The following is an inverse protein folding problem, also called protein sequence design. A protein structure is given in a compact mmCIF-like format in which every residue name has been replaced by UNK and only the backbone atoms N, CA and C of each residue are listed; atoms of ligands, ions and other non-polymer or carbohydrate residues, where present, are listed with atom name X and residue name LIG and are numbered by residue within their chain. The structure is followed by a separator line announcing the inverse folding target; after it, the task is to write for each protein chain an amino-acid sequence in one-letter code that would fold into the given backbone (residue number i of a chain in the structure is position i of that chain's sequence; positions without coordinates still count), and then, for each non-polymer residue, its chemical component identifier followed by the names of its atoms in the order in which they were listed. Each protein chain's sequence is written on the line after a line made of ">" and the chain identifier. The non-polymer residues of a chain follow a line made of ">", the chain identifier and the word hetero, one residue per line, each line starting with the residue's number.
data_IF_117610570231
#
_entry.id   IF_117610570231
#
_cell.length_a   1.000
_cell.length_b   1.000
_cell.length_c   1.000
_cell.angle_alpha   90.00
_cell.angle_beta   90.00
_cell.angle_gamma   90.00
#
_symmetry.space_group_name_H-M   'P 1'
#
loop_
_entity.id
_entity.type
_entity.pdbx_description
1 polymer ?
#
# COMPACT_ATOMS: atom_id res chain seq x y z
N UNK A 1 0.40 12.25 -11.75
CA UNK A 1 1.71 10.70 -12.73
C UNK A 1 0.66 10.06 -13.92
N UNK A 2 1.50 10.63 -14.81
CA UNK A 2 0.93 9.51 -16.17
C UNK A 2 1.09 7.95 -16.16
N UNK A 3 0.65 7.27 -16.89
CA UNK A 3 0.45 5.81 -17.15
C UNK A 3 2.27 4.88 -17.06
N UNK A 4 2.71 6.09 -17.68
CA UNK A 4 4.45 5.19 -17.46
C UNK A 4 4.81 5.75 -16.34
N UNK A 5 5.19 6.66 -15.91
CA UNK A 5 5.52 6.72 -14.43
C UNK A 5 4.70 6.06 -13.31
N UNK A 6 3.32 5.81 -13.35
CA UNK A 6 2.97 4.76 -12.89
C UNK A 6 3.40 3.26 -12.61
N UNK A 7 3.83 2.99 -14.28
CA UNK A 7 4.32 1.60 -14.29
C UNK A 7 5.91 1.52 -13.82
N UNK A 8 6.33 2.25 -14.33
CA UNK A 8 7.69 2.23 -13.78
C UNK A 8 7.78 2.56 -11.65
N UNK A 9 6.93 3.51 -11.23
CA UNK A 9 6.25 3.14 -9.75
C UNK A 9 6.53 1.87 -9.37
N UNK A 10 5.66 1.24 -10.03
CA UNK A 10 4.99 -0.11 -9.39
C UNK A 10 6.33 -1.13 -9.49
N UNK A 11 7.03 -1.07 -10.48
CA UNK A 11 8.58 -1.68 -10.67
C UNK A 11 9.56 -1.67 -9.44
N UNK A 12 9.61 -0.22 -9.50
CA UNK A 12 10.45 0.28 -8.90
C UNK A 12 10.67 0.17 -7.35
N UNK A 13 9.06 0.09 -6.50
CA UNK A 13 8.26 0.13 -5.71
C UNK A 13 8.79 -1.58 -4.37
N UNK A 14 10.21 -1.25 -3.79
CA UNK A 14 9.94 -2.58 -3.13
C UNK A 14 9.91 -2.24 -1.16
N UNK A 15 9.52 -3.05 -0.29
CA UNK A 15 9.60 -2.45 0.83
C UNK A 15 11.08 -2.49 1.66
N UNK A 16 10.97 -1.02 2.06
CA UNK A 16 12.56 -0.57 2.49
C UNK A 16 12.30 -0.55 4.45
N UNK A 17 13.07 -1.22 4.84
CA UNK A 17 12.54 -1.03 6.58
C UNK A 17 13.91 0.00 7.36
N UNK A 18 15.28 0.54 6.35
CA UNK A 18 16.01 0.95 7.05
C UNK A 18 16.14 2.70 5.91
N UNK A 19 16.02 3.42 6.73
CA UNK A 19 16.11 5.04 6.00
C UNK A 19 17.06 5.93 6.83
N UNK A 20 17.48 6.46 5.83
CA UNK A 20 18.94 7.73 5.89
C UNK A 20 17.73 8.76 6.86
N UNK A 21 18.95 9.33 7.85
CA UNK A 21 18.51 10.35 8.56
C UNK A 21 18.65 11.40 7.81
N UNK A 22 17.62 11.98 7.20
CA UNK A 22 17.66 12.82 6.46
C UNK A 22 15.96 13.62 6.81
N UNK A 23 15.94 14.95 6.34
CA UNK A 23 14.35 15.46 6.35
C UNK A 23 13.76 15.18 5.20
N UNK A 24 12.56 14.97 4.72
CA UNK A 24 12.17 14.72 3.67
C UNK A 24 11.74 16.21 3.15
N UNK A 25 12.12 16.94 1.87
CA UNK A 25 12.50 18.20 1.66
C UNK A 25 10.72 18.71 1.59
N UNK A 26 10.44 20.04 1.85
CA UNK A 26 9.48 20.04 1.87
C UNK A 26 8.40 20.89 0.62
N UNK A 27 8.84 20.68 -0.42
CA UNK A 27 8.54 20.88 -1.45
C UNK A 27 7.84 19.27 -2.26
N UNK A 28 8.53 18.26 -1.50
CA UNK A 28 7.73 16.72 -1.97
C UNK A 28 6.94 16.51 -0.75
N UNK A 29 6.96 17.17 0.97
CA UNK A 29 5.97 16.95 1.27
C UNK A 29 4.57 17.79 0.73
N UNK A 30 4.65 18.96 0.62
CA UNK A 30 4.04 19.75 -0.21
C UNK A 30 2.79 18.69 -1.70
N UNK A 31 3.61 18.20 -1.78
CA UNK A 31 3.16 17.17 -3.03
C UNK A 31 2.33 15.78 -2.78
N UNK A 32 3.20 15.33 -1.98
CA UNK A 32 2.11 14.50 -1.02
C UNK A 32 0.83 14.67 0.25
N UNK A 33 1.51 15.64 0.44
CA UNK A 33 0.16 16.15 1.68
C UNK A 33 -1.32 16.36 0.56
N UNK A 34 -1.12 17.33 -0.89
CA UNK A 34 -1.64 17.75 -1.67
C UNK A 34 -2.30 16.34 -1.99
N UNK A 35 -2.00 15.06 -2.62
CA UNK A 35 -2.38 14.15 -3.07
C UNK A 35 -2.78 13.38 -2.21
N UNK A 36 -2.62 12.85 -0.90
CA UNK A 36 -3.22 12.56 0.47
C UNK A 36 -4.63 13.09 0.07
N UNK A 37 -4.71 14.71 0.40
CA UNK A 37 -5.80 15.69 0.48
C UNK A 37 -7.17 15.07 -0.61
N UNK A 38 -6.71 14.68 -1.59
CA UNK A 38 -7.61 13.97 -2.84
C UNK A 38 -7.74 12.91 -2.65
N UNK A 39 -6.80 11.74 -1.84
CA UNK A 39 -7.40 10.80 -1.91
C UNK A 39 -8.27 10.71 -0.50
N UNK A 40 -7.91 11.18 0.63
CA UNK A 40 -8.92 11.29 1.60
C UNK A 40 -10.43 12.12 0.85
N UNK A 41 -10.43 12.98 0.04
CA UNK A 41 -12.17 13.37 -0.75
C UNK A 41 -12.22 12.32 -1.41
N UNK A 42 -11.64 11.51 -2.32
CA UNK A 42 -12.45 10.00 -3.42
C UNK A 42 -12.92 8.89 -1.86
N UNK A 43 -12.22 8.83 -1.06
CA UNK A 43 -12.17 7.68 -0.06
C UNK A 43 -13.09 7.69 1.08
N UNK A 44 -13.19 9.14 1.37
CA UNK A 44 -13.83 9.31 2.46
C UNK A 44 -13.32 9.28 3.99
N UNK A 45 -11.65 8.34 3.92
CA UNK A 45 -10.56 8.49 4.57
C UNK A 45 -10.43 9.96 5.68
N UNK A 46 -9.50 9.43 6.75
CA UNK A 46 -9.16 10.37 6.85
C UNK A 46 -7.16 10.37 7.41
N UNK A 47 -6.52 9.86 6.21
CA UNK A 47 -5.41 9.66 6.27
C UNK A 47 -4.29 10.87 6.62
N UNK A 48 -3.35 11.14 7.46
CA UNK A 48 -2.30 11.55 7.29
C UNK A 48 -0.94 11.48 7.38
N UNK A 49 -0.04 12.35 7.42
CA UNK A 49 1.35 11.77 7.37
C UNK A 49 1.65 12.54 8.58
N UNK A 50 2.37 11.69 8.97
CA UNK A 50 3.32 12.66 11.02
C UNK A 50 5.14 12.55 9.98
N UNK A 51 5.08 13.41 9.77
CA UNK A 51 6.51 13.96 10.04
C UNK A 51 7.54 14.46 10.51
N UNK A 52 8.54 13.89 11.11
CA UNK A 52 10.00 14.21 11.58
C UNK A 52 9.34 13.37 13.56
N UNK A 53 8.46 12.46 13.05
CA UNK A 53 8.22 11.93 14.66
C UNK A 53 8.83 10.24 14.42
N UNK A 54 10.34 10.11 15.13
CA UNK A 54 10.68 9.27 15.02
C UNK A 54 9.96 8.16 16.35
N UNK A 55 9.19 8.96 17.20
CA UNK A 55 8.60 8.18 18.24
C UNK A 55 7.19 6.78 17.83
N UNK A 56 7.04 7.26 16.62
CA UNK A 56 6.35 6.22 16.18
C UNK A 56 6.82 5.09 15.72
N UNK A 57 8.18 4.76 15.62
CA UNK A 57 8.49 3.65 15.12
C UNK A 57 9.87 3.58 16.35
N UNK A 58 9.99 3.92 17.32
CA UNK A 58 10.45 3.70 18.58
C UNK A 58 9.96 2.89 19.69
N UNK A 59 10.07 1.23 19.20
CA UNK A 59 9.51 0.86 20.16
C UNK A 59 10.12 -0.59 19.78
N UNK A 60 10.11 -1.57 21.30
CA UNK A 60 10.77 -3.07 20.83
C UNK A 60 9.94 -3.30 19.35
N UNK A 61 9.09 -3.56 19.13
CA UNK A 61 8.15 -3.96 18.10
C UNK A 61 8.41 -3.36 17.09
N UNK A 62 9.04 -2.44 16.39
CA UNK A 62 9.42 -2.02 15.72
C UNK A 62 10.62 -2.53 15.33
N UNK A 63 11.84 -2.23 16.40
CA UNK A 63 12.88 -3.42 16.63
C UNK A 63 12.77 -4.67 16.26
N UNK A 64 12.14 -4.70 16.39
CA UNK A 64 11.69 -6.39 16.03
C UNK A 64 11.44 -6.89 14.55
N UNK A 65 10.61 -5.74 14.01
CA UNK A 65 10.11 -5.62 12.45
C UNK A 65 11.52 -4.96 12.08
N UNK A 66 12.76 -5.17 12.43
CA UNK A 66 13.86 -4.57 11.63
C UNK A 66 13.75 -3.09 10.90
N UNK A 67 13.14 -2.07 12.07
CA UNK A 67 12.99 -1.02 11.13
C UNK A 67 14.10 0.04 11.98
N UNK A 68 14.70 0.60 11.18
CA UNK A 68 15.64 1.59 11.44
C UNK A 68 15.94 2.77 11.49
N UNK A 69 15.77 4.21 11.37
CA UNK A 69 15.91 5.38 11.41
C UNK A 69 14.34 5.72 10.67
N UNK A 70 12.81 5.27 10.99
CA UNK A 70 12.10 6.06 10.60
C UNK A 70 11.76 6.88 11.11
N UNK A 71 11.77 8.29 10.54
CA UNK A 71 11.39 9.49 11.61
C UNK A 71 10.29 10.06 10.44
N UNK A 72 9.61 9.06 9.48
CA UNK A 72 8.22 9.79 8.94
C UNK A 72 7.34 8.39 8.57
N UNK A 73 5.63 8.82 9.04
CA UNK A 73 5.03 7.22 8.24
C UNK A 73 3.50 7.87 8.18
N UNK A 74 3.09 7.12 7.32
CA UNK A 74 1.88 7.65 7.10
C UNK A 74 0.64 6.85 7.48
N UNK A 75 0.05 7.62 8.42
CA UNK A 75 -1.39 6.78 9.64
C UNK A 75 -2.86 6.33 8.77
N UNK A 76 -3.08 4.84 8.31
CA UNK A 76 -4.08 5.36 7.63
C UNK A 76 -5.38 4.58 8.67
N UNK A 77 -6.38 5.92 8.83
CA UNK A 77 -7.55 5.59 9.28
C UNK A 77 -8.39 6.89 8.78
N UNK A 78 -9.97 6.72 9.63
CA UNK A 78 -10.82 7.43 9.38
C UNK A 78 -12.07 7.06 10.15
N UNK A 79 -13.32 7.61 9.23
CA UNK A 79 -14.64 6.95 9.58
C UNK A 79 -15.00 5.48 8.97
N UNK A 80 -15.33 4.67 10.06
CA UNK A 80 -15.53 3.24 9.64
C UNK A 80 -17.13 3.28 8.79
N UNK A 81 -16.42 2.95 7.36
CA UNK A 81 -17.45 2.64 6.08
C UNK A 81 -17.18 1.29 5.85
N UNK A 82 -18.36 0.89 5.18
CA UNK A 82 -18.17 -0.03 4.45
C UNK A 82 -16.83 -0.94 3.72
N UNK A 83 -16.26 -1.78 4.10
CA UNK A 83 -15.19 -2.30 2.95
C UNK A 83 -13.83 -0.89 3.60
N UNK A 84 -13.57 -0.67 4.90
CA UNK A 84 -12.93 -0.01 5.08
C UNK A 84 -11.25 -0.69 5.31
N UNK A 85 -11.27 -1.66 5.37
CA UNK A 85 -10.34 -2.17 5.29
C UNK A 85 -9.44 -2.10 3.77
N UNK A 86 -10.44 -2.68 3.02
CA UNK A 86 -10.39 -2.90 1.74
C UNK A 86 -9.97 -1.49 0.92
N UNK A 87 -10.43 -0.26 1.17
CA UNK A 87 -10.31 1.00 1.11
C UNK A 87 -8.97 1.37 1.76
N UNK A 88 -8.58 1.35 3.14
CA UNK A 88 -7.17 1.46 3.52
C UNK A 88 -6.50 0.72 2.57
N UNK A 89 -6.40 0.13 2.07
CA UNK A 89 -5.52 -0.92 1.30
C UNK A 89 -5.51 -0.20 -0.18
N UNK A 90 -6.09 0.02 -0.64
CA UNK A 90 -6.50 0.63 -1.90
C UNK A 90 -5.94 2.06 -1.73
N UNK A 91 -6.25 2.63 -1.10
CA UNK A 91 -5.93 4.08 -1.10
C UNK A 91 -4.62 4.35 -0.34
N UNK A 92 -3.89 3.31 0.59
CA UNK A 92 -2.97 3.58 0.73
C UNK A 92 -1.97 3.28 -0.14
N UNK A 93 -2.08 2.64 -1.14
CA UNK A 93 -1.30 1.44 -2.26
C UNK A 93 -1.11 2.86 -2.82
N UNK A 94 -2.52 4.05 -3.08
CA UNK A 94 -2.41 4.55 -4.02
C UNK A 94 -1.48 5.68 -3.74
N UNK A 95 -1.24 6.08 -2.64
CA UNK A 95 -0.35 7.07 -1.84
C UNK A 95 0.85 6.45 -1.86
N UNK A 96 1.21 5.06 -1.41
CA UNK A 96 2.59 4.24 -1.94
C UNK A 96 3.26 4.56 -3.02
N UNK A 97 2.44 4.29 -3.97
CA UNK A 97 3.10 4.18 -5.29
C UNK A 97 3.30 5.74 -5.85
N UNK A 98 2.57 6.28 -5.28
CA UNK A 98 2.97 8.26 -5.76
C UNK A 98 4.00 8.79 -4.82
N UNK A 99 4.26 8.24 -3.40
CA UNK A 99 5.78 8.78 -2.55
C UNK A 99 6.74 7.88 -3.67
N UNK A 100 6.75 6.44 -4.05
CA UNK A 100 7.59 5.82 -4.66
C UNK A 100 7.98 6.48 -6.30
N UNK A 101 7.04 7.82 -6.62
CA UNK A 101 7.36 8.32 -7.65
C UNK A 101 8.13 9.82 -7.29
N UNK A 102 7.99 10.01 -5.97
CA UNK A 102 8.58 11.29 -5.37
C UNK A 102 10.23 10.96 -5.21
N UNK A 103 10.35 10.13 -5.07
CA UNK A 103 11.81 9.29 -4.92
C UNK A 103 11.80 8.84 -3.11
N UNK A 104 10.91 8.41 -2.65
CA UNK A 104 10.42 8.05 -1.41
C UNK A 104 10.14 6.66 -1.18
N UNK A 105 10.74 6.15 -0.44
CA UNK A 105 10.64 4.33 -0.01
C UNK A 105 9.68 4.65 1.12
N UNK A 106 8.94 3.13 0.72
CA UNK A 106 7.78 2.71 2.18
C UNK A 106 7.66 1.12 2.35
N UNK A 107 6.86 1.36 3.52
CA UNK A 107 6.91 0.10 3.91
C UNK A 107 5.59 -0.36 4.99
N UNK A 108 4.75 -1.28 4.57
CA UNK A 108 3.47 -1.32 5.00
C UNK A 108 3.52 -1.65 6.97
N UNK A 109 2.67 -1.58 8.04
CA UNK A 109 3.29 -1.85 9.20
C UNK A 109 2.13 -2.10 9.82
N UNK A 110 1.59 -3.87 10.23
CA UNK A 110 0.52 -3.52 11.03
C UNK A 110 0.59 -3.42 12.36
N UNK A 111 1.67 -4.47 12.83
CA UNK A 111 2.00 -4.73 14.07
C UNK A 111 3.54 -4.23 14.38
N UNK A 112 4.44 -3.73 13.67
CA UNK A 112 5.99 -3.27 14.06
C UNK A 112 6.20 -1.80 14.14
N UNK A 113 4.80 -1.49 15.02
CA UNK A 113 5.37 0.13 15.23
C UNK A 113 5.08 0.72 16.95
N UNK A 114 5.20 2.09 16.92
CA UNK A 114 4.82 2.23 18.66
C UNK A 114 3.22 2.60 18.76
N UNK A 115 2.66 1.56 19.03
CA UNK A 115 1.57 1.41 19.16
C UNK A 115 0.54 2.44 20.13
N UNK A 116 1.30 2.88 21.54
CA UNK A 116 1.40 3.52 21.92
C UNK A 116 0.72 5.43 21.46
N UNK A 117 2.22 5.43 20.98
CA UNK A 117 2.73 6.61 20.04
C UNK A 117 1.38 7.17 18.80
N UNK A 118 1.24 5.85 18.43
CA UNK A 118 -0.31 6.34 17.11
C UNK A 118 -1.27 6.33 17.00
N UNK A 119 -1.91 5.74 18.76
CA UNK A 119 -3.03 5.62 19.09
C UNK A 119 -3.37 7.46 19.79
N UNK A 120 -2.38 8.03 20.23
CA UNK A 120 -2.45 9.27 20.41
C UNK A 120 -3.18 10.33 19.08
N UNK A 121 -2.97 10.03 17.45
CA UNK A 121 -3.20 10.42 16.29
C UNK A 121 -4.90 10.43 15.82
N UNK A 122 -5.38 9.16 16.41
CA UNK A 122 -6.29 8.84 16.38
C UNK A 122 -7.69 8.95 17.08
N UNK A 123 -8.39 9.84 16.38
CA UNK A 123 -9.63 10.68 16.95
C UNK A 123 -10.64 9.12 17.74
N UNK A 124 -11.29 9.52 18.46
CA UNK A 124 -12.24 8.61 19.19
C UNK A 124 -13.54 8.01 18.52
N UNK A 125 -13.66 9.11 17.49
CA UNK A 125 -14.91 8.69 16.10
C UNK A 125 -14.51 7.99 15.24
N UNK A 126 -12.93 7.69 15.06
CA UNK A 126 -12.22 7.47 14.45
C UNK A 126 -11.89 5.45 14.15
N UNK A 127 -11.80 4.61 13.53
CA UNK A 127 -10.99 3.72 12.92
C UNK A 127 -9.81 3.91 12.61
N UNK A 128 -8.91 2.86 13.23
CA UNK A 128 -7.62 2.91 12.62
C UNK A 128 -7.19 1.64 12.00
N UNK A 129 -6.31 1.55 10.32
CA UNK A 129 -6.37 0.32 9.53
C UNK A 129 -4.63 0.03 10.00
N UNK A 130 -3.72 0.74 9.58
CA UNK A 130 -1.83 0.67 10.14
C UNK A 130 -1.60 1.51 9.76
N UNK A 131 -0.19 1.23 9.76
CA UNK A 131 0.40 2.25 9.31
C UNK A 131 1.78 2.21 8.22
N UNK A 132 2.24 3.01 6.92
CA UNK A 132 2.92 2.97 6.53
C UNK A 132 4.73 3.57 6.79
N UNK A 133 5.54 2.81 6.97
CA UNK A 133 6.89 3.75 6.76
C UNK A 133 7.18 4.52 6.04
N UNK A 134 8.01 5.65 5.81
CA UNK A 134 7.96 6.74 4.90
C UNK A 134 9.23 7.32 5.54
N UNK A 135 10.20 7.84 3.78
CA UNK A 135 11.84 8.12 3.82
C UNK A 135 12.13 8.16 2.70
N UNK A 136 13.46 8.66 3.06
CA UNK A 136 14.71 8.13 2.08
C UNK A 136 14.92 6.90 2.38
N UNK A 137 14.93 5.32 1.57
CA UNK A 137 15.76 4.33 2.20
C UNK A 137 17.45 4.13 1.89
N UNK A 138 17.66 3.95 3.06
CA UNK A 138 19.27 3.67 2.29
C UNK A 138 19.45 2.45 1.53
N UNK A 139 18.26 2.44 1.16
CA UNK A 139 18.38 1.04 -0.25
C UNK A 139 17.10 1.25 -0.88
N UNK A 140 16.69 0.48 -2.67
CA UNK A 140 15.83 0.70 -2.85
C UNK A 140 14.68 -0.36 -2.64
N UNK A 141 15.36 -1.36 -1.34
CA UNK A 141 14.62 -2.57 -1.31
C UNK A 141 14.96 -3.34 -2.25
N UNK A 142 14.44 -4.59 -2.07
CA UNK A 142 14.84 -6.27 -3.00
C UNK A 142 13.63 -6.36 -3.26
N UNK A 143 13.51 -7.09 -4.76
CA UNK A 143 12.03 -7.56 -5.39
C UNK A 143 11.92 -8.65 -4.01
N UNK A 144 10.73 -9.40 -4.40
CA UNK A 144 10.11 -10.76 -3.44
C UNK A 144 10.45 -11.82 -4.53
N UNK A 145 10.13 -12.85 -4.30
CA UNK A 145 9.59 -14.14 -4.71
C UNK A 145 8.48 -14.39 -5.10
N UNK A 146 7.40 -14.00 -6.08
CA UNK A 146 6.24 -13.91 -6.15
C UNK A 146 5.74 -15.29 -6.25
N UNK A 147 4.21 -15.87 -6.22
CA UNK A 147 3.65 -16.34 -6.88
C UNK A 147 3.57 -16.41 -8.64
N UNK A 148 3.05 -17.42 -9.62
CA UNK A 148 3.04 -17.32 -10.78
C UNK A 148 1.58 -16.91 -11.13
N UNK A 149 1.44 -16.16 -12.21
CA UNK A 149 0.30 -16.03 -12.89
C UNK A 149 -1.02 -16.94 -12.41
N UNK A 150 -1.04 -18.17 -12.64
CA UNK A 150 -1.92 -19.32 -12.79
C UNK A 150 -2.37 -19.77 -11.21
N UNK A 151 -1.63 -19.15 -10.24
CA UNK A 151 -1.27 -19.45 -8.99
C UNK A 151 -3.03 -18.40 -8.15
N UNK A 152 -3.09 -17.23 -8.96
CA UNK A 152 -3.58 -16.28 -8.15
C UNK A 152 -5.14 -16.21 -9.29
N UNK A 153 -5.25 -16.44 -10.85
CA UNK A 153 -6.48 -16.41 -11.59
C UNK A 153 -7.34 -18.09 -11.47
N UNK A 154 -8.22 -17.58 -11.65
CA UNK A 154 -9.31 -18.63 -11.76
C UNK A 154 -10.28 -18.22 -13.02
N UNK A 155 -10.11 -18.04 -14.02
CA UNK A 155 -10.29 -18.03 -15.37
C UNK A 155 -10.40 -19.42 -16.46
N UNK A 156 -11.66 -19.53 -16.95
CA UNK A 156 -11.74 -20.64 -17.87
C UNK A 156 -11.71 -19.93 -19.40
N UNK A 157 -10.33 -20.39 -20.23
CA UNK A 157 -9.68 -19.89 -21.66
C UNK A 157 -9.24 -18.96 -21.79
N UNK A 158 -8.83 -18.80 -23.21
CA UNK A 158 -7.67 -17.52 -23.34
C UNK A 158 -7.95 -16.14 -22.36
N UNK A 159 -7.25 -16.02 -21.76
CA UNK A 159 -7.15 -14.72 -20.85
C UNK A 159 -6.56 -13.31 -21.76
N UNK A 160 -7.10 -12.32 -22.41
CA UNK A 160 -6.77 -11.11 -22.60
C UNK A 160 -5.30 -10.35 -22.05
N UNK A 161 -4.53 -9.17 -23.38
CA UNK A 161 -3.40 -9.36 -22.62
C UNK A 161 -3.46 -8.08 -21.36
N UNK A 162 -4.80 -7.59 -21.52
CA UNK A 162 -4.55 -6.28 -21.00
C UNK A 162 -4.63 -7.04 -19.34
N UNK A 163 -5.51 -8.15 -19.40
CA UNK A 163 -5.99 -8.58 -17.52
C UNK A 163 -4.45 -9.28 -17.60
N UNK A 164 -4.03 -10.41 -18.50
CA UNK A 164 -2.36 -10.45 -17.84
C UNK A 164 -1.88 -9.78 -17.39
N UNK A 165 -1.30 -8.62 -17.92
CA UNK A 165 -0.30 -7.10 -17.69
C UNK A 165 -1.19 -6.82 -16.38
N UNK A 166 -2.60 -6.69 -16.02
CA UNK A 166 -3.28 -6.07 -14.24
C UNK A 166 -2.62 -7.05 -13.29
N UNK A 167 -3.07 -8.54 -13.75
CA UNK A 167 -2.50 -9.78 -13.07
C UNK A 167 -0.83 -9.11 -12.47
N UNK A 168 -0.36 -9.13 -13.05
CA UNK A 168 1.03 -9.49 -13.00
C UNK A 168 1.33 -8.32 -12.39
N UNK A 169 0.95 -7.26 -12.88
CA UNK A 169 1.41 -5.55 -11.54
C UNK A 169 0.56 -6.26 -10.37
N UNK A 170 -0.59 -6.57 -10.32
CA UNK A 170 -0.90 -7.14 -8.71
C UNK A 170 0.07 -8.41 -8.46
N UNK A 171 0.33 -8.71 -9.11
CA UNK A 171 2.04 -9.98 -8.33
C UNK A 171 3.38 -9.13 -7.92
N UNK A 172 3.45 -8.07 -7.74
CA UNK A 172 4.47 -7.14 -8.06
C UNK A 172 3.87 -5.97 -6.23
N UNK A 173 2.29 -5.85 -5.81
CA UNK A 173 1.86 -6.05 -5.05
C UNK A 173 2.61 -6.32 -3.70
N UNK A 174 2.89 -5.51 -2.65
CA UNK A 174 2.83 -5.66 -1.21
C UNK A 174 2.04 -6.14 -0.84
N UNK A 175 1.84 -7.62 -0.25
CA UNK A 175 1.13 -8.24 0.79
C UNK A 175 1.54 -8.58 1.85
N UNK A 176 0.72 -8.82 3.21
CA UNK A 176 1.06 -8.99 4.41
C UNK A 176 1.95 -10.64 4.45
N UNK A 177 3.36 -10.08 4.74
CA UNK A 177 4.02 -11.09 4.69
C UNK A 177 4.57 -12.17 3.11
N UNK A 178 4.43 -11.65 2.82
CA UNK A 178 4.46 -11.79 0.99
C UNK A 178 2.83 -13.21 0.73
N UNK A 179 2.13 -13.38 1.49
CA UNK A 179 1.64 -14.06 1.12
C UNK A 179 0.25 -14.24 0.18
N UNK A 180 0.50 -13.58 -0.90
CA UNK A 180 -0.21 -13.24 -2.22
C UNK A 180 -1.50 -14.24 -2.12
N UNK A 181 -2.51 -14.16 -0.83
CA UNK A 181 -3.60 -14.84 -0.82
C UNK A 181 -4.67 -13.99 -1.36
N UNK A 182 -4.57 -14.23 -2.67
CA UNK A 182 -5.62 -13.36 -3.76
C UNK A 182 -6.48 -14.19 -4.84
N UNK A 183 -7.17 -14.15 -5.83
CA UNK A 183 -7.52 -15.09 -6.68
C UNK A 183 -8.23 -13.73 -7.57
N UNK A 184 -8.04 -13.47 -9.17
CA UNK A 184 -8.79 -12.88 -9.68
C UNK A 184 -9.28 -13.85 -10.96
N UNK A 185 -10.87 -13.28 -11.27
CA UNK A 185 -11.74 -13.90 -12.08
C UNK A 185 -12.23 -12.88 -13.10
N UNK A 186 -12.33 -13.41 -14.31
CA UNK A 186 -12.75 -12.85 -15.10
C UNK A 186 -14.00 -13.13 -15.96
N UNK A 187 -14.97 -12.47 -16.17
CA UNK A 187 -16.29 -12.93 -16.53
C UNK A 187 -16.92 -11.95 -17.40
N UNK A 188 -16.41 -12.11 -19.18
CA UNK A 188 -16.68 -10.91 -20.23
C UNK A 188 -15.53 -10.32 -19.67
N UNK A 189 -15.85 -8.64 -19.60
CA UNK A 189 -14.95 -7.29 -19.36
C UNK A 189 -14.80 -7.31 -18.09
N UNK A 190 -15.81 -7.86 -17.14
CA UNK A 190 -15.85 -7.61 -15.64
C UNK A 190 -14.80 -8.64 -14.90
N UNK A 191 -14.15 -8.01 -14.14
CA UNK A 191 -13.15 -8.30 -13.13
C UNK A 191 -13.43 -8.27 -11.74
N UNK A 192 -13.02 -9.32 -11.06
CA UNK A 192 -13.09 -9.61 -9.49
C UNK A 192 -11.71 -9.89 -8.78
N UNK A 193 -11.68 -9.40 -7.69
CA UNK A 193 -10.80 -10.43 -7.05
C UNK A 193 -11.27 -10.52 -5.23
N UNK A 194 -10.78 -11.88 -4.97
CA UNK A 194 -11.33 -12.51 -3.88
C UNK A 194 -10.36 -13.39 -2.88
N UNK A 195 -10.52 -13.24 -1.62
CA UNK A 195 -9.22 -14.11 -0.73
C UNK A 195 -9.43 -14.93 -0.95
N UNK A 196 -8.23 -15.83 -1.56
CA UNK A 196 -7.82 -17.39 -1.54
C UNK A 196 -7.34 -17.43 -0.16
N UNK A 197 -8.43 -18.02 0.84
CA UNK A 197 -8.17 -18.34 2.42
C UNK A 197 -8.12 -17.23 3.21
N UNK A 198 -7.76 -17.69 4.36
CA UNK A 198 -7.87 -16.65 5.45
C UNK A 198 -6.08 -16.59 5.97
N UNK A 199 -5.99 -15.17 6.37
CA UNK A 199 -4.64 -14.51 7.26
C UNK A 199 -4.60 -13.41 7.46
N UNK A 200 -3.64 -13.03 7.93
CA UNK A 200 -3.57 -11.58 8.61
C UNK A 200 -3.88 -10.26 7.30
N UNK A 201 -4.31 -9.58 7.54
CA UNK A 201 -4.56 -8.58 6.85
C UNK A 201 -5.07 -8.59 5.34
N UNK A 202 -5.78 -10.01 4.86
CA UNK A 202 -5.81 -9.96 3.83
C UNK A 202 -7.45 -9.48 2.95
N UNK A 203 -8.03 -8.24 3.77
CA UNK A 203 -8.92 -7.31 3.40
C UNK A 203 -8.22 -6.17 2.85
N UNK A 204 -6.83 -5.97 3.39
CA UNK A 204 -5.91 -4.69 3.01
C UNK A 204 -5.60 -4.87 2.11
N UNK A 205 -4.98 -6.19 2.33
CA UNK A 205 -4.02 -7.09 0.64
C UNK A 205 -4.76 -6.73 -0.31
N UNK A 206 -6.14 -7.27 -0.33
CA UNK A 206 -7.36 -7.11 -1.53
C UNK A 206 -7.41 -5.38 -2.13
N UNK A 207 -7.67 -4.58 -0.99
CA UNK A 207 -7.37 -3.51 -1.79
C UNK A 207 -5.92 -2.44 -2.32
N UNK A 208 -4.79 -3.12 -2.13
CA UNK A 208 -3.75 -3.55 -2.31
C UNK A 208 -3.46 -3.73 -3.91
N UNK A 209 -4.17 -4.62 -4.16
CA UNK A 209 -3.83 -5.64 -5.35
C UNK A 209 -4.76 -5.06 -6.06
N UNK A 210 -6.06 -4.34 -5.72
CA UNK A 210 -7.01 -4.33 -6.61
C UNK A 210 -6.60 -2.82 -7.41
N UNK A 211 -5.92 -1.98 -6.40
CA UNK A 211 -5.74 -1.11 -6.96
C UNK A 211 -4.01 -1.04 -7.99
N UNK A 212 -3.06 -2.01 -7.93
CA UNK A 212 -2.24 -1.86 -8.70
C UNK A 212 -2.69 -2.64 -9.97
N UNK A 213 -3.84 -3.67 -10.22
CA UNK A 213 -4.56 -4.04 -11.36
C UNK A 213 -5.00 -3.06 -12.14
N UNK A 214 -5.64 -1.74 -10.94
CA UNK A 214 -6.70 -0.47 -11.68
C UNK A 214 -5.60 -0.11 -12.80
N UNK A 215 -4.34 0.23 -11.76
CA UNK A 215 -3.39 1.17 -11.87
C UNK A 215 -2.52 1.04 -13.57
N UNK A 216 -2.59 -0.41 -14.04
CA UNK A 216 -1.60 -1.15 -14.58
C UNK A 216 -3.05 -0.88 -15.92
N UNK A 217 -3.90 -1.10 -15.67
CA UNK A 217 -5.26 -1.28 -16.83
C UNK A 217 -6.02 0.18 -17.05
N UNK A 218 -6.58 0.58 -15.93
CA UNK A 218 -7.57 1.74 -16.47
C UNK A 218 -8.54 1.32 -16.13
N UNK A 219 -8.98 -0.47 -15.42
CA UNK A 219 -10.27 -0.69 -15.18
C UNK A 219 -10.57 -1.02 -13.70
N UNK A 220 -11.65 -1.19 -13.47
CA UNK A 220 -11.61 -1.11 -12.54
C UNK A 220 -12.34 -2.55 -12.03
N UNK A 221 -11.97 -3.33 -10.67
CA UNK A 221 -11.91 -4.54 -9.95
C UNK A 221 -13.14 -4.24 -9.07
N UNK A 222 -13.60 -5.25 -9.09
CA UNK A 222 -14.79 -5.46 -7.57
C UNK A 222 -13.95 -6.76 -7.15
N UNK A 223 -14.88 -6.62 -6.08
CA UNK A 223 -14.22 -6.97 -4.58
C UNK A 223 -15.63 -7.79 -3.74
#
# INVERSE_FOLDING_TARGET
>A
MTFDEMKEAIEARHSVLSYKDIPIEQSVRNQLDAFIDECNRESGLNITVQYDDPEGFDSRMARYGSFRNVGNYIVLKGKKIADFDFVCGYYGEKIVLYAQHLGLNTCWAALTFNKKRVKTLIPKDEAFCMVIALGYGETQGKSHKGKSLHDVVDVKGEMPEWFVAGVESALLAPTAVNQQKFVFSLEGDEVSVKAKGFGPETKVDLGIVAYHFDAATGRKVKH
#
